data_IF_775672407594
#
_entry.id   IF_775672407594
#
_cell.length_a   1.000
_cell.length_b   1.000
_cell.length_c   1.000
_cell.angle_alpha   90.00
_cell.angle_beta   90.00
_cell.angle_gamma   90.00
#
_symmetry.space_group_name_H-M   'P 1'
#
loop_
_entity.id
_entity.type
_entity.pdbx_description
1 polymer ?
#
# COMPACT_ATOMS: atom_id res chain seq x y z
N UNK A 1 19.52 18.88 -6.94
CA UNK A 1 19.03 17.80 -7.23
C UNK A 1 17.70 17.93 -6.44
N UNK A 2 16.46 17.73 -7.03
CA UNK A 2 15.23 18.01 -6.34
C UNK A 2 14.83 16.24 -5.65
N UNK A 3 14.50 16.53 -4.57
CA UNK A 3 13.79 14.83 -4.28
C UNK A 3 12.48 15.17 -4.31
N UNK A 4 11.75 14.42 -4.86
CA UNK A 4 10.10 14.70 -5.61
C UNK A 4 9.84 14.06 -4.16
N UNK A 5 8.42 14.57 -3.73
CA UNK A 5 7.56 14.04 -2.66
C UNK A 5 5.97 13.80 -3.53
N UNK A 6 6.03 12.82 -3.85
CA UNK A 6 4.84 12.00 -4.68
C UNK A 6 3.61 12.16 -3.47
N UNK A 7 3.53 12.46 -2.29
CA UNK A 7 2.74 12.90 -1.44
C UNK A 7 2.40 14.25 -2.00
N UNK A 8 2.80 14.92 -2.52
CA UNK A 8 2.46 16.77 -3.10
C UNK A 8 1.90 16.52 -4.32
N UNK A 9 2.81 15.59 -4.91
CA UNK A 9 2.09 15.48 -6.30
C UNK A 9 0.68 14.69 -6.51
N UNK A 10 0.52 13.86 -5.74
CA UNK A 10 -0.72 12.68 -5.56
C UNK A 10 -1.48 13.18 -4.58
N UNK A 11 -1.65 14.90 -4.08
CA UNK A 11 -2.05 15.34 -3.09
C UNK A 11 -3.88 14.79 -2.45
N UNK A 12 -4.45 14.99 -3.70
CA UNK A 12 -5.76 14.51 -3.56
C UNK A 12 -5.87 13.13 -2.95
N UNK A 13 -5.09 12.24 -2.77
CA UNK A 13 -5.41 10.52 -2.43
C UNK A 13 -4.34 10.52 -0.99
N UNK A 14 -3.62 11.31 -0.64
CA UNK A 14 -3.01 11.21 0.70
C UNK A 14 -3.26 12.82 1.65
N UNK A 15 -4.20 12.82 1.81
CA UNK A 15 -5.00 14.60 1.96
C UNK A 15 -6.60 14.09 2.65
N UNK A 16 -6.90 12.77 2.69
CA UNK A 16 -8.52 12.99 3.05
C UNK A 16 -8.98 14.44 3.82
N UNK A 17 -10.05 14.52 3.70
CA UNK A 17 -10.60 15.26 4.97
C UNK A 17 -11.37 14.17 5.81
N UNK A 18 -11.74 14.89 6.92
CA UNK A 18 -12.26 14.30 8.04
C UNK A 18 -14.11 13.78 7.77
N UNK A 19 -14.58 14.63 6.98
CA UNK A 19 -15.92 14.13 6.08
C UNK A 19 -15.52 13.63 4.96
N UNK A 20 -16.14 12.25 4.67
CA UNK A 20 -16.32 11.46 3.94
C UNK A 20 -16.83 12.13 2.31
N UNK A 21 -15.73 11.61 1.37
CA UNK A 21 -15.87 12.44 0.06
C UNK A 21 -15.62 11.37 -1.15
N UNK A 22 -16.65 11.31 -2.32
CA UNK A 22 -15.94 10.72 -3.26
C UNK A 22 -14.19 10.73 -4.05
N UNK A 23 -13.82 10.10 -4.22
CA UNK A 23 -12.35 9.95 -5.47
C UNK A 23 -12.25 8.96 -6.43
N UNK A 24 -11.72 9.83 -7.05
CA UNK A 24 -11.22 8.86 -8.71
C UNK A 24 -9.89 8.35 -8.25
N UNK A 25 -9.29 7.57 -7.67
CA UNK A 25 -7.90 6.71 -7.89
C UNK A 25 -7.55 5.91 -8.79
N UNK A 26 -6.66 6.72 -10.08
CA UNK A 26 -6.40 6.45 -10.85
C UNK A 26 -5.32 5.08 -10.67
N UNK A 27 -4.90 3.99 -11.53
CA UNK A 27 -4.06 2.88 -11.40
C UNK A 27 -2.70 3.74 -11.55
N UNK A 28 -1.96 2.76 -11.02
CA UNK A 28 -0.36 3.30 -10.87
C UNK A 28 0.22 2.05 -10.52
N UNK A 29 2.04 2.18 -10.42
CA UNK A 29 2.86 1.13 -10.34
C UNK A 29 3.26 1.11 -8.63
N UNK A 30 3.22 -0.31 -8.05
CA UNK A 30 3.29 -0.75 -7.23
C UNK A 30 4.12 -1.98 -6.69
N UNK A 31 5.13 -2.17 -5.58
CA UNK A 31 5.07 -3.22 -5.33
C UNK A 31 4.08 -3.75 -4.27
N UNK A 32 3.68 -5.01 -4.19
CA UNK A 32 3.01 -5.33 -3.79
C UNK A 32 3.10 -7.00 -2.86
N UNK A 33 2.85 -7.64 -1.78
CA UNK A 33 3.05 -8.83 -0.74
C UNK A 33 1.36 -9.15 -0.96
N UNK A 34 1.08 -10.02 -0.96
CA UNK A 34 -0.08 -10.63 -0.54
C UNK A 34 -0.26 -11.50 0.63
N UNK A 35 -0.98 -12.00 1.30
CA UNK A 35 -1.16 -12.49 3.09
C UNK A 35 -2.28 -12.39 2.94
N UNK A 36 -2.14 -13.36 4.35
CA UNK A 36 -3.51 -14.13 5.02
C UNK A 36 -3.14 -13.37 6.54
N UNK A 37 -4.08 -13.92 7.08
CA UNK A 37 -4.21 -13.75 9.02
C UNK A 37 -3.67 -12.42 9.47
N UNK A 38 -3.88 -12.17 11.22
CA UNK A 38 -3.62 -11.25 11.42
C UNK A 38 -2.40 -10.60 11.60
N UNK A 39 -2.54 -8.76 10.82
CA UNK A 39 -1.37 -8.50 11.07
C UNK A 39 -0.83 -7.90 11.90
N UNK A 40 -1.40 -8.04 13.52
CA UNK A 40 -0.80 -7.62 14.54
C UNK A 40 0.07 -8.39 15.21
N UNK A 41 -0.17 -9.76 14.68
CA UNK A 41 0.55 -10.64 15.71
C UNK A 41 1.08 -12.13 14.44
N UNK A 42 0.47 -11.94 13.30
CA UNK A 42 1.37 -12.86 12.44
C UNK A 42 2.50 -12.44 11.60
N UNK A 43 3.45 -13.74 11.72
CA UNK A 43 4.90 -12.97 11.00
C UNK A 43 4.92 -13.14 9.87
N UNK A 44 3.86 -13.61 9.00
CA UNK A 44 3.45 -13.85 7.80
C UNK A 44 3.63 -12.28 7.00
N UNK A 45 2.53 -11.35 7.63
CA UNK A 45 2.67 -9.84 7.55
C UNK A 45 3.76 -8.90 7.72
N UNK A 46 4.66 -9.58 9.28
CA UNK A 46 5.42 -8.62 9.55
C UNK A 46 6.64 -8.96 8.55
N UNK A 47 6.96 -10.26 7.68
CA UNK A 47 8.08 -10.92 6.84
C UNK A 47 7.78 -9.89 5.66
N UNK A 48 6.38 -10.12 5.39
CA UNK A 48 6.09 -8.70 3.76
C UNK A 48 6.13 -7.39 4.09
N UNK A 49 6.15 -6.66 5.29
CA UNK A 49 6.41 -5.34 5.51
C UNK A 49 8.01 -5.13 5.45
N UNK A 50 8.56 -6.22 5.87
CA UNK A 50 10.45 -6.03 6.33
C UNK A 50 10.78 -6.38 4.76
N UNK A 51 9.77 -6.80 4.02
CA UNK A 51 10.90 -7.42 2.18
C UNK A 51 10.42 -6.13 1.88
N UNK A 52 8.98 -5.46 2.00
CA UNK A 52 8.75 -4.20 1.01
C UNK A 52 9.59 -3.03 1.04
N UNK A 53 9.86 -2.85 2.14
CA UNK A 53 10.57 -1.62 2.58
C UNK A 53 11.91 -1.82 1.56
N UNK A 54 12.94 -2.36 2.44
CA UNK A 54 14.14 -2.64 1.42
C UNK A 54 14.07 -3.05 -0.49
N UNK A 55 13.31 -3.23 -0.64
CA UNK A 55 12.80 -3.07 -2.18
C UNK A 55 12.50 -1.97 -2.85
N UNK A 56 11.51 -1.00 -2.01
CA UNK A 56 11.13 0.32 -2.22
C UNK A 56 12.27 1.36 -2.22
N UNK A 57 13.08 0.99 -1.18
CA UNK A 57 14.79 1.64 -1.26
C UNK A 57 15.75 1.16 -2.72
N UNK A 58 15.27 -0.43 -2.63
CA UNK A 58 16.31 -0.64 -3.91
C UNK A 58 15.83 -0.25 -5.22
N UNK A 59 14.44 0.19 -5.57
CA UNK A 59 14.23 0.99 -6.54
C UNK A 59 13.96 2.78 -6.46
N UNK A 60 13.83 3.39 -5.68
CA UNK A 60 14.54 4.52 -5.02
C UNK A 60 16.01 4.65 -5.33
N UNK A 61 16.86 3.33 -5.42
CA UNK A 61 18.49 3.55 -5.72
C UNK A 61 18.40 3.66 -7.26
N UNK A 62 17.79 2.36 -8.22
CA UNK A 62 17.53 2.23 -9.51
C UNK A 62 17.50 3.28 -10.00
N UNK A 63 16.01 4.34 -9.80
CA UNK A 63 15.70 5.61 -10.20
C UNK A 63 16.57 6.64 -10.46
N UNK A 64 17.30 6.97 -8.80
CA UNK A 64 18.46 7.90 -8.77
C UNK A 64 19.50 7.34 -9.64
N UNK A 65 19.83 6.06 -9.94
CA UNK A 65 21.08 5.97 -10.97
C UNK A 65 21.08 5.81 -12.48
N UNK A 66 19.65 6.08 -13.09
CA UNK A 66 19.12 6.03 -14.17
C UNK A 66 18.67 7.18 -14.25
N UNK A 67 18.14 7.92 -13.64
CA UNK A 67 17.32 9.06 -14.34
C UNK A 67 18.08 10.64 -13.28
N UNK A 68 19.02 10.22 -12.39
CA UNK A 68 19.47 11.26 -11.86
C UNK A 68 18.38 11.87 -10.50
N UNK A 69 17.10 11.48 -10.63
CA UNK A 69 16.06 12.04 -9.97
C UNK A 69 15.65 11.22 -8.17
N UNK A 70 15.40 11.84 -7.40
CA UNK A 70 15.39 11.01 -6.49
C UNK A 70 13.89 11.26 -5.62
N UNK A 71 13.28 10.14 -5.47
CA UNK A 71 11.83 10.19 -4.53
C UNK A 71 11.85 9.94 -2.73
N UNK A 72 10.73 10.69 -2.21
CA UNK A 72 10.89 9.79 -1.02
C UNK A 72 9.93 8.40 -1.15
N UNK A 73 10.40 7.58 -0.40
CA UNK A 73 9.79 6.07 -0.01
C UNK A 73 8.44 6.31 0.54
N UNK A 74 7.30 5.78 -0.52
CA UNK A 74 5.83 6.36 -0.12
C UNK A 74 5.08 5.27 1.18
N UNK A 75 4.71 5.99 1.64
CA UNK A 75 3.75 4.87 2.98
C UNK A 75 3.34 3.84 2.63
N UNK A 76 3.37 2.84 3.40
CA UNK A 76 2.84 1.49 4.12
C UNK A 76 1.39 2.03 3.09
N UNK A 77 0.80 1.03 2.50
CA UNK A 77 -0.81 1.46 2.31
C UNK A 77 -1.01 -0.45 2.24
N UNK A 78 -2.19 -0.73 2.54
CA UNK A 78 -3.06 -2.03 2.63
C UNK A 78 -4.66 -2.46 2.21
N UNK A 79 -4.41 -3.24 1.61
CA UNK A 79 -5.37 -3.61 0.96
C UNK A 79 -6.36 -4.90 2.55
N UNK A 80 -7.56 -4.55 2.64
CA UNK A 80 -8.26 -6.08 3.37
C UNK A 80 -9.12 -6.45 3.18
N UNK A 81 -9.70 -8.01 2.87
CA UNK A 81 -10.92 -8.69 2.91
C UNK A 81 -11.08 -9.93 3.58
N UNK A 82 -11.94 -10.22 3.23
CA UNK A 82 -12.21 -12.02 3.73
C UNK A 82 -13.06 -12.68 2.81
N UNK A 83 -12.96 -13.66 2.14
CA UNK A 83 -13.53 -14.27 1.42
C UNK A 83 -15.12 -14.07 1.42
N UNK A 84 -15.72 -14.34 2.64
CA UNK A 84 -17.22 -13.25 2.79
C UNK A 84 -17.11 -12.52 3.49
N UNK A 85 -17.42 -11.12 2.92
CA UNK A 85 -17.32 -9.70 3.65
C UNK A 85 -18.34 -9.77 4.97
N UNK A 86 -19.30 -10.52 4.40
CA UNK A 86 -20.12 -10.66 5.90
C UNK A 86 -19.24 -10.59 6.90
N UNK A 87 -18.73 -11.60 7.50
CA UNK A 87 -17.95 -12.11 8.09
C UNK A 87 -16.24 -10.99 8.65
N UNK A 88 -16.42 -10.59 7.66
CA UNK A 88 -15.16 -8.86 8.30
C UNK A 88 -15.34 -8.13 9.46
N UNK A 89 -14.52 -8.73 10.49
CA UNK A 89 -14.18 -8.44 12.12
C UNK A 89 -13.02 -7.95 12.46
N UNK A 90 -13.37 -7.34 12.98
CA UNK A 90 -11.91 -6.11 13.73
C UNK A 90 -11.49 -7.26 14.80
N UNK A 91 -12.51 -7.93 15.60
CA UNK A 91 -12.25 -8.68 17.11
C UNK A 91 -11.65 -10.30 16.93
N UNK A 92 -12.01 -11.00 15.19
CA UNK A 92 -11.23 -12.06 14.49
C UNK A 92 -10.52 -11.44 13.72
N UNK A 93 -9.29 -11.47 13.05
CA UNK A 93 -8.83 -11.23 11.88
C UNK A 93 -7.74 -12.66 11.57
N UNK A 94 -8.62 -13.97 11.86
CA UNK A 94 -7.61 -14.64 11.35
C UNK A 94 -8.12 -14.76 10.45
N UNK A 95 -8.85 -14.93 9.82
CA UNK A 95 -9.25 -15.37 8.13
C UNK A 95 -8.96 -14.02 7.39
N UNK A 96 -8.77 -12.97 7.77
CA UNK A 96 -8.32 -11.56 7.02
C UNK A 96 -7.30 -11.85 6.00
N UNK A 97 -7.23 -11.55 4.47
CA UNK A 97 -6.34 -11.73 3.40
C UNK A 97 -6.03 -10.09 3.41
N UNK A 98 -5.04 -9.91 2.53
CA UNK A 98 -4.44 -8.94 2.44
C UNK A 98 -3.24 -8.64 1.56
N UNK A 99 -3.32 -7.42 0.73
CA UNK A 99 -2.60 -6.93 -0.25
C UNK A 99 -1.50 -5.88 0.86
N UNK A 100 -0.73 -5.92 1.02
CA UNK A 100 0.67 -4.44 1.54
C UNK A 100 1.42 -4.35 0.32
N UNK A 101 1.26 -3.15 0.49
CA UNK A 101 1.77 -2.30 -1.10
C UNK A 101 2.54 -0.83 -0.50
N UNK A 102 3.39 -0.13 -1.68
CA UNK A 102 4.16 0.73 -1.53
C UNK A 102 4.16 1.28 -3.00
N UNK A 103 3.11 2.64 -2.99
CA UNK A 103 3.32 3.49 -4.27
C UNK A 103 4.66 3.77 -4.94
N UNK A 104 4.94 3.47 -5.94
CA UNK A 104 6.02 3.60 -6.65
C UNK A 104 5.93 5.16 -7.80
N UNK A 105 6.89 5.53 -7.93
CA UNK A 105 6.84 6.86 -9.52
C UNK A 105 6.46 5.93 -10.95
N UNK A 106 5.49 6.86 -11.52
CA UNK A 106 5.51 6.19 -13.26
C UNK A 106 6.85 5.50 -13.78
N UNK A 107 7.83 6.32 -13.51
CA UNK A 107 9.24 6.11 -13.79
C UNK A 107 9.70 4.21 -13.57
N UNK A 108 9.32 3.73 -12.66
CA UNK A 108 9.32 2.31 -12.24
C UNK A 108 9.17 1.63 -13.48
N UNK A 109 9.39 0.72 -14.24
CA UNK A 109 9.10 0.20 -15.10
C UNK A 109 8.80 -1.85 -14.02
N UNK A 110 7.84 -2.49 -14.84
CA UNK A 110 8.25 -3.85 -14.48
C UNK A 110 9.68 -4.76 -14.55
N UNK A 111 10.35 -4.64 -15.65
CA UNK A 111 11.59 -5.26 -15.81
C UNK A 111 12.51 -4.66 -14.61
N UNK A 112 12.75 -3.18 -14.29
CA UNK A 112 13.27 -2.25 -13.22
C UNK A 112 12.91 -3.46 -11.79
N UNK A 113 11.55 -3.26 -11.70
CA UNK A 113 11.29 -4.09 -10.14
C UNK A 113 11.84 -5.28 -10.08
N UNK A 114 11.38 -6.16 -11.12
CA UNK A 114 11.77 -7.61 -11.38
C UNK A 114 13.33 -7.81 -11.10
N UNK A 115 13.99 -6.83 -11.72
CA UNK A 115 15.92 -7.35 -11.36
C UNK A 115 15.72 -6.73 -9.77
N UNK A 116 15.07 -5.61 -9.18
CA UNK A 116 15.35 -5.05 -8.29
C UNK A 116 14.90 -6.30 -7.18
N UNK A 117 13.90 -6.84 -7.41
CA UNK A 117 13.02 -7.84 -6.44
C UNK A 117 14.18 -9.33 -6.29
N UNK A 118 14.68 -9.37 -7.62
CA UNK A 118 15.79 -10.15 -7.29
C UNK A 118 16.99 -10.39 -7.16
N UNK A 119 17.35 -8.98 -6.93
CA UNK A 119 18.79 -8.86 -6.84
C UNK A 119 19.28 -8.52 -5.20
N UNK A 120 17.76 -7.80 -5.04
CA UNK A 120 18.25 -6.92 -3.72
C UNK A 120 17.46 -8.62 -2.58
N UNK A 121 16.58 -9.58 -3.53
CA UNK A 121 16.35 -10.18 -2.21
C UNK A 121 17.44 -11.29 -1.77
N UNK A 122 17.78 -11.68 -3.14
CA UNK A 122 18.97 -12.66 -2.82
C UNK A 122 19.92 -12.06 -1.75
N UNK A 123 20.53 -10.34 -2.30
CA UNK A 123 21.61 -9.96 -1.22
C UNK A 123 21.29 -9.84 0.22
N UNK A 124 20.21 -9.39 1.12
CA UNK A 124 19.89 -9.17 1.98
C UNK A 124 19.00 -10.39 2.30
N UNK A 125 18.81 -11.58 2.01
CA UNK A 125 18.11 -12.16 2.44
C UNK A 125 16.10 -11.81 3.01
N UNK A 126 15.53 -11.62 2.13
CA UNK A 126 14.57 -10.81 2.87
C UNK A 126 13.48 -12.41 2.38
N UNK A 127 13.22 -12.08 4.00
CA UNK A 127 12.21 -13.59 4.04
C UNK A 127 10.55 -13.55 2.95
N UNK A 128 10.13 -12.30 2.85
CA UNK A 128 9.15 -12.88 1.73
C UNK A 128 9.41 -12.03 0.60
N UNK A 129 10.77 -11.85 0.54
CA UNK A 129 10.90 -11.14 -1.26
C UNK A 129 10.62 -11.88 -2.39
N UNK A 130 10.67 -13.17 -2.00
CA UNK A 130 10.15 -13.97 -3.37
C UNK A 130 8.57 -14.14 -3.86
N UNK A 131 8.08 -13.71 -2.95
CA UNK A 131 6.45 -13.11 -2.78
C UNK A 131 6.08 -11.84 -3.29
N UNK A 132 7.27 -10.95 -3.29
CA UNK A 132 7.06 -9.48 -3.87
C UNK A 132 7.07 -9.79 -5.71
N UNK A 133 5.48 -8.65 -5.94
CA UNK A 133 5.19 -8.30 -7.36
C UNK A 133 4.91 -7.17 -7.54
N UNK A 134 5.60 -7.06 -8.47
CA UNK A 134 5.13 -5.16 -9.29
C UNK A 134 3.53 -5.73 -9.88
N UNK A 135 2.75 -4.24 -9.97
CA UNK A 135 1.79 -4.32 -10.38
C UNK A 135 0.88 -2.65 -10.24
N UNK A 136 0.16 -2.57 -11.60
CA UNK A 136 -0.30 -1.65 -11.95
C UNK A 136 -1.92 -1.53 -11.44
N UNK A 137 -1.80 -0.71 -10.48
CA UNK A 137 -3.44 -1.03 -9.21
C UNK A 137 -3.90 0.49 -9.18
N UNK A 138 -5.22 0.47 -9.49
CA UNK A 138 -5.92 1.92 -8.78
C UNK A 138 -7.79 1.17 -8.55
N UNK A 139 -8.62 1.83 -7.22
CA UNK A 139 -9.75 1.15 -6.84
C UNK A 139 -10.57 1.99 -8.10
N UNK A 140 -10.19 2.97 -8.44
CA UNK A 140 -11.09 3.84 -9.66
C UNK A 140 -12.40 4.30 -8.99
N UNK A 141 -13.38 4.29 -8.56
CA UNK A 141 -14.32 5.09 -8.13
C UNK A 141 -14.61 4.31 -6.99
N UNK A 142 -14.02 5.81 -5.71
CA UNK A 142 -14.27 4.93 -4.40
C UNK A 142 -14.73 6.05 -3.50
N UNK A 143 -14.71 6.25 -2.22
CA UNK A 143 -15.12 7.00 -1.13
C UNK A 143 -13.76 7.52 0.00
N UNK A 144 -13.37 7.65 0.48
CA UNK A 144 -12.38 8.46 1.75
C UNK A 144 -12.74 9.37 2.34
N UNK A 145 -12.14 8.68 3.92
CA UNK A 145 -12.21 9.91 4.88
C UNK A 145 -10.88 9.16 5.73
N UNK A 146 -10.21 10.80 6.73
CA UNK A 146 -8.91 10.30 7.22
C UNK A 146 -9.39 10.12 8.54
N UNK A 147 -8.98 8.66 9.36
CA UNK A 147 -9.26 8.40 10.74
C UNK A 147 -8.20 9.29 11.81
N UNK A 148 -8.41 9.79 12.23
CA UNK A 148 -7.08 10.32 13.50
C UNK A 148 -7.82 9.87 14.80
N UNK A 149 -7.06 8.70 14.89
CA UNK A 149 -7.07 8.20 16.75
C UNK A 149 -6.45 6.72 16.42
N UNK A 150 -6.46 5.60 17.71
CA UNK A 150 -6.32 4.24 17.57
C UNK A 150 -6.73 3.51 16.40
N UNK A 151 -6.63 2.75 15.88
CA UNK A 151 -7.26 1.56 14.93
C UNK A 151 -8.20 0.94 15.59
N UNK A 152 -8.38 0.72 16.73
CA UNK A 152 -9.17 0.10 17.84
C UNK A 152 -11.07 1.31 17.82
N UNK A 153 -10.83 2.64 17.19
CA UNK A 153 -11.42 4.17 17.24
C UNK A 153 -12.02 4.10 15.91
N UNK A 154 -11.88 3.04 14.47
CA UNK A 154 -12.13 3.80 13.71
C UNK A 154 -13.25 3.27 12.72
N UNK A 155 -14.01 2.65 13.98
CA UNK A 155 -15.64 2.08 13.84
C UNK A 155 -16.78 2.74 13.31
N UNK A 156 -16.52 3.89 14.22
CA UNK A 156 -17.51 5.51 13.92
C UNK A 156 -17.32 5.67 12.14
N UNK A 157 -15.75 5.83 12.30
CA UNK A 157 -15.50 6.45 10.55
C UNK A 157 -15.74 6.07 9.67
N UNK A 158 -15.71 4.61 9.41
CA UNK A 158 -16.18 3.32 8.68
C UNK A 158 -17.61 3.48 8.81
N UNK A 159 -18.16 3.74 9.92
CA UNK A 159 -19.76 3.74 9.77
C UNK A 159 -20.20 5.17 8.77
N UNK A 160 -19.71 5.80 8.95
CA UNK A 160 -20.00 7.40 8.43
C UNK A 160 -19.53 7.12 6.69
N UNK A 161 -18.51 6.62 6.68
CA UNK A 161 -17.99 6.18 5.17
C UNK A 161 -19.42 5.41 4.56
N UNK A 162 -19.66 4.51 5.10
CA UNK A 162 -20.83 3.36 4.76
C UNK A 162 -22.37 4.64 4.41
N UNK A 163 -22.70 5.21 5.37
CA UNK A 163 -23.77 5.95 5.25
C UNK A 163 -23.99 6.83 4.28
N UNK A 164 -22.41 7.70 4.06
CA UNK A 164 -22.17 8.50 2.86
C UNK A 164 -22.13 7.88 1.78
N UNK A 165 -21.58 6.61 1.76
CA UNK A 165 -22.22 5.79 0.22
C UNK A 165 -23.27 5.60 -0.49
N UNK A 166 -24.21 5.21 0.25
CA UNK A 166 -25.47 5.00 0.62
C UNK A 166 -26.38 6.02 -0.23
N UNK A 167 -26.17 7.07 0.71
CA UNK A 167 -27.09 8.26 0.05
C UNK A 167 -26.12 8.98 -1.19
N UNK A 168 -24.82 8.40 -1.85
CA UNK A 168 -24.62 9.04 -2.61
C UNK A 168 -25.08 8.74 -4.50
#
# INVERSE_FOLDING_TARGET
>A
MATIDLKKVYRDHYSAPADPELVGVPSRPYLMIDGRGDPNTGQEYADAVSSLYPLAYGLRKVIKDTTGDAYAVMPLEGLWWVDDMTRFTVEDKSDWQWTSMILLPDAVTADMAGETIESVTAKKKLPSGHLARFEVYGDGKAAQVLHRGPYADEAPTIARLHDFIDEA
#
